data_IF_929585926904
#
_entry.id   IF_929585926904
#
_cell.length_a   1.000
_cell.length_b   1.000
_cell.length_c   1.000
_cell.angle_alpha   90.00
_cell.angle_beta   90.00
_cell.angle_gamma   90.00
#
_symmetry.space_group_name_H-M   'P 1'
#
loop_
_entity.id
_entity.type
_entity.pdbx_description
1 polymer ?
#
# COMPACT_ATOMS: atom_id res chain seq x y z
N UNK A 1 12.17 5.97 4.99
CA UNK A 1 11.09 5.10 4.16
C UNK A 1 10.89 3.96 4.14
N UNK A 2 9.87 3.97 3.27
CA UNK A 2 9.43 2.36 3.64
C UNK A 2 9.20 1.90 2.46
N UNK A 3 10.22 0.55 2.77
CA UNK A 3 9.97 -0.13 1.48
C UNK A 3 8.45 -1.40 1.04
N UNK A 4 8.17 -1.33 0.47
CA UNK A 4 6.27 -1.90 0.11
C UNK A 4 7.19 -2.86 -1.33
N UNK A 5 7.47 -4.37 -0.48
CA UNK A 5 7.76 -5.28 -2.15
C UNK A 5 6.55 -5.97 -1.89
N UNK A 6 6.02 -6.05 -3.25
CA UNK A 6 4.73 -6.93 -3.10
C UNK A 6 4.67 -7.60 -4.33
N UNK A 7 3.88 -9.11 -4.08
CA UNK A 7 3.88 -10.19 -5.21
C UNK A 7 2.94 -10.82 -5.71
N UNK A 8 2.60 -11.19 -6.60
CA UNK A 8 1.45 -11.96 -7.66
C UNK A 8 1.51 -13.13 -6.88
N UNK A 9 0.52 -13.78 -6.60
CA UNK A 9 -0.51 -15.12 -7.09
C UNK A 9 -0.66 -15.06 -8.55
N UNK A 10 -0.54 -16.17 -9.24
CA UNK A 10 -0.03 -16.69 -10.70
C UNK A 10 -1.51 -16.19 -11.04
N UNK A 11 -1.92 -14.46 -11.31
CA UNK A 11 -2.75 -14.18 -12.40
C UNK A 11 -2.42 -13.18 -13.26
N UNK A 12 -2.47 -13.02 -14.59
CA UNK A 12 -2.08 -11.76 -14.95
C UNK A 12 -2.62 -10.37 -14.58
N UNK A 13 -2.08 -9.49 -14.10
CA UNK A 13 -2.11 -8.40 -13.56
C UNK A 13 -1.03 -7.57 -12.98
N UNK A 14 -1.06 -6.41 -13.16
CA UNK A 14 0.20 -5.48 -12.83
C UNK A 14 -0.66 -4.69 -11.05
N UNK A 15 -0.28 -5.82 -10.73
CA UNK A 15 -0.60 -6.12 -9.04
C UNK A 15 0.13 -4.48 -8.23
N UNK A 16 1.08 -4.04 -8.65
CA UNK A 16 1.69 -2.84 -7.78
C UNK A 16 0.55 -1.76 -8.66
N UNK A 17 0.85 -1.64 -9.93
CA UNK A 17 -0.01 -0.43 -9.78
C UNK A 17 -1.29 -0.40 -9.36
N UNK A 18 -2.14 -1.55 -9.33
CA UNK A 18 -3.57 -1.47 -8.59
C UNK A 18 -3.42 -0.82 -7.36
N UNK A 19 -2.53 -1.32 -6.37
CA UNK A 19 -2.33 -1.22 -4.94
C UNK A 19 -1.46 0.29 -4.66
N UNK A 20 -1.26 0.77 -5.69
CA UNK A 20 -0.69 1.84 -5.68
C UNK A 20 -2.02 3.36 -6.23
N UNK A 21 -2.50 2.68 -7.13
CA UNK A 21 -4.06 3.61 -7.38
C UNK A 21 -5.24 3.32 -6.59
N UNK A 22 -4.74 2.19 -5.89
CA UNK A 22 -5.57 2.19 -4.95
C UNK A 22 -5.56 3.05 -3.26
N UNK A 23 -4.06 2.99 -3.15
CA UNK A 23 -3.90 4.41 -2.43
C UNK A 23 -3.74 5.57 -2.58
N UNK A 24 -3.62 5.94 -3.99
CA UNK A 24 -4.39 7.42 -4.77
C UNK A 24 -5.40 7.53 -4.36
N UNK A 25 -6.53 6.65 -4.57
CA UNK A 25 -7.87 6.89 -4.10
C UNK A 25 -7.75 6.86 -2.62
N UNK A 26 -7.70 5.95 -1.92
CA UNK A 26 -7.66 6.04 -0.58
C UNK A 26 -7.58 7.23 0.19
N UNK A 27 -6.01 7.37 0.33
CA UNK A 27 -5.24 8.40 0.90
C UNK A 27 -4.30 9.83 0.23
N UNK A 28 -5.24 10.13 -0.61
CA UNK A 28 -5.03 11.56 -1.63
C UNK A 28 -3.37 11.06 -2.02
N UNK A 29 -2.95 10.25 -1.98
CA UNK A 29 -1.50 10.17 -2.53
C UNK A 29 -1.47 10.12 -3.68
N UNK A 30 -0.05 10.35 -4.41
CA UNK A 30 0.27 10.55 -5.84
C UNK A 30 1.54 9.88 -6.20
N UNK A 31 1.34 8.89 -7.71
CA UNK A 31 2.55 8.41 -7.95
C UNK A 31 3.42 9.40 -8.56
N UNK A 32 4.63 9.44 -8.28
CA UNK A 32 5.06 10.39 -9.04
C UNK A 32 6.41 9.91 -9.72
N UNK A 33 6.47 8.53 -9.84
CA UNK A 33 7.36 7.73 -10.70
C UNK A 33 6.83 6.38 -10.83
N UNK A 34 7.02 5.58 -12.03
CA UNK A 34 6.81 4.16 -12.30
C UNK A 34 7.27 3.85 -13.42
N UNK A 35 8.12 2.79 -13.32
CA UNK A 35 8.43 1.94 -14.40
C UNK A 35 9.01 0.81 -14.40
N UNK A 36 8.73 0.43 -15.73
CA UNK A 36 8.55 -1.07 -15.86
C UNK A 36 9.65 -1.99 -16.76
N UNK A 37 9.76 -3.26 -16.02
CA UNK A 37 11.06 -3.80 -16.31
C UNK A 37 11.12 -4.30 -17.80
N UNK A 38 10.83 -3.88 -18.64
CA UNK A 38 10.31 -3.67 -20.06
C UNK A 38 10.92 -2.27 -20.67
N UNK A 39 11.05 -1.34 -19.81
CA UNK A 39 12.15 0.25 -20.05
C UNK A 39 13.55 -0.27 -19.88
N UNK A 40 13.71 -0.97 -19.09
CA UNK A 40 14.65 -1.65 -18.79
C UNK A 40 16.23 -1.68 -19.92
N UNK A 41 17.58 -1.44 -20.02
CA UNK A 41 18.30 -2.02 -21.22
C UNK A 41 18.72 -3.83 -20.80
N UNK A 42 17.57 -4.27 -19.83
CA UNK A 42 17.81 -5.78 -19.82
C UNK A 42 16.29 -6.43 -20.03
N UNK A 43 15.27 -5.35 -21.20
CA UNK A 43 14.19 -5.90 -21.20
C UNK A 43 14.40 -7.40 -22.15
N UNK A 44 15.51 -7.79 -22.81
CA UNK A 44 15.70 -8.42 -23.94
C UNK A 44 15.71 -10.06 -23.46
N UNK A 45 16.01 -9.79 -22.25
CA UNK A 45 16.70 -11.26 -21.17
C UNK A 45 15.38 -11.38 -20.01
N UNK A 46 14.02 -10.96 -20.47
CA UNK A 46 12.71 -11.23 -19.48
C UNK A 46 11.96 -11.80 -19.98
N UNK A 47 11.44 -12.83 -19.16
CA UNK A 47 9.95 -13.58 -19.78
C UNK A 47 9.13 -12.66 -20.47
N UNK A 48 8.44 -12.96 -21.32
CA UNK A 48 7.21 -11.72 -22.03
C UNK A 48 6.18 -11.46 -20.72
N UNK A 49 5.94 -12.55 -19.98
CA UNK A 49 4.69 -11.71 -19.26
C UNK A 49 5.48 -10.99 -17.86
N UNK A 50 6.92 -10.82 -18.06
CA UNK A 50 7.55 -10.16 -16.85
C UNK A 50 7.60 -8.42 -17.20
N UNK A 51 7.84 -7.73 -18.94
CA UNK A 51 7.96 -6.64 -19.02
C UNK A 51 6.86 -5.41 -18.75
N UNK A 52 5.83 -5.82 -18.27
CA UNK A 52 4.80 -4.96 -17.76
C UNK A 52 4.66 -4.77 -16.90
N UNK A 53 5.96 -5.54 -15.73
CA UNK A 53 5.97 -5.22 -13.97
C UNK A 53 6.96 -4.25 -13.96
N UNK A 54 6.57 -3.85 -12.55
CA UNK A 54 7.05 -2.48 -12.10
C UNK A 54 8.51 -2.98 -11.49
N UNK A 55 9.28 -2.25 -11.86
CA UNK A 55 10.90 -2.25 -11.36
C UNK A 55 10.94 -1.45 -10.17
N UNK A 56 10.74 -0.33 -10.24
CA UNK A 56 10.85 0.57 -9.46
C UNK A 56 9.39 1.54 -9.49
N UNK A 57 8.91 1.92 -8.59
CA UNK A 57 7.95 2.80 -8.44
C UNK A 57 7.65 4.36 -6.91
N UNK A 58 7.54 5.00 -6.82
CA UNK A 58 7.84 6.23 -5.80
C UNK A 58 6.37 6.37 -5.73
N UNK A 59 5.32 6.35 -4.56
CA UNK A 59 4.47 7.23 -4.45
C UNK A 59 4.48 8.06 -3.38
N UNK A 60 3.58 9.48 -3.44
CA UNK A 60 4.11 10.48 -2.33
C UNK A 60 2.77 10.26 -1.11
N UNK A 61 3.08 10.48 -0.43
CA UNK A 61 1.45 10.53 0.53
C UNK A 61 2.01 11.78 1.73
N UNK A 62 1.61 13.01 1.15
CA UNK A 62 1.80 14.14 1.92
C UNK A 62 3.33 14.14 1.77
N UNK A 63 3.93 14.15 3.04
CA UNK A 63 6.07 14.68 3.23
C UNK A 63 6.42 13.15 3.00
N UNK A 64 5.44 12.07 2.66
CA UNK A 64 6.27 11.00 3.08
C UNK A 64 6.29 10.10 1.49
N UNK A 65 7.10 8.91 1.54
CA UNK A 65 7.46 8.83 0.42
C UNK A 65 7.23 7.11 0.35
N UNK A 66 6.27 6.10 -0.27
CA UNK A 66 6.50 4.52 -0.18
C UNK A 66 6.91 4.42 -1.40
N UNK A 67 7.83 3.28 -1.54
CA UNK A 67 8.31 2.60 -2.64
C UNK A 67 8.03 1.14 -2.88
N UNK A 68 7.54 0.93 -4.33
CA UNK A 68 7.15 -0.41 -4.48
C UNK A 68 7.96 -1.09 -5.53
N UNK A 69 8.29 -2.30 -5.63
CA UNK A 69 8.36 -2.99 -7.13
C UNK A 69 7.57 -3.93 -7.03
N UNK A 70 7.67 -4.83 -8.03
CA UNK A 70 7.13 -6.27 -8.62
C UNK A 70 7.94 -7.39 -8.46
N UNK A 71 7.78 -8.12 -7.07
CA UNK A 71 8.73 -9.44 -6.79
C UNK A 71 9.16 -10.40 -8.13
N UNK A 72 9.93 -11.15 -8.37
CA UNK A 72 10.53 -11.99 -9.26
C UNK A 72 9.72 -13.30 -8.66
N UNK A 73 8.78 -14.03 -9.44
CA UNK A 73 8.49 -15.07 -9.50
C UNK A 73 9.11 -16.20 -8.49
N UNK A 74 8.38 -16.89 -6.99
CA UNK A 74 9.13 -17.31 -6.01
C UNK A 74 9.88 -16.06 -5.11
N UNK A 75 9.78 -14.90 -4.72
CA UNK A 75 10.38 -14.27 -4.03
C UNK A 75 9.68 -13.59 -3.10
N UNK A 76 8.52 -13.97 -3.26
CA UNK A 76 7.50 -13.43 -2.37
C UNK A 76 7.03 -13.96 -1.22
N UNK A 77 7.04 -12.93 0.20
CA UNK A 77 6.58 -13.47 0.98
C UNK A 77 5.63 -12.77 1.65
N UNK A 78 4.11 -13.20 2.00
CA UNK A 78 3.17 -12.27 2.51
C UNK A 78 3.67 -11.44 3.40
N UNK A 79 3.24 -10.35 3.63
CA UNK A 79 3.99 -9.03 4.42
C UNK A 79 3.34 -9.30 6.01
N UNK A 80 4.13 -9.76 7.02
CA UNK A 80 3.42 -10.17 8.26
C UNK A 80 4.74 -9.37 9.52
N UNK A 81 4.31 -8.97 10.45
CA UNK A 81 5.22 -8.64 11.64
C UNK A 81 5.36 -7.24 11.31
N UNK A 82 4.56 -6.68 10.98
CA UNK A 82 4.92 -4.92 10.60
C UNK A 82 3.35 -4.59 9.93
N UNK A 83 2.82 -2.82 10.19
CA UNK A 83 1.90 -2.32 10.02
C UNK A 83 2.33 -1.05 9.92
N UNK A 84 1.77 -0.54 8.29
CA UNK A 84 1.90 0.73 8.28
C UNK A 84 1.22 1.60 9.49
N UNK A 85 1.34 2.64 9.58
CA UNK A 85 0.52 3.48 10.43
C UNK A 85 0.29 4.97 10.14
N UNK A 86 -1.19 5.58 9.55
CA UNK A 86 -1.39 6.61 9.25
C UNK A 86 -1.64 7.39 10.32
N UNK A 87 -0.99 8.84 10.76
CA UNK A 87 -1.86 9.70 11.84
C UNK A 87 -2.86 10.73 10.86
N UNK A 88 -3.76 10.91 11.43
CA UNK A 88 -4.75 11.88 10.92
C UNK A 88 -5.66 12.66 11.84
N UNK A 89 -5.49 14.04 11.84
CA UNK A 89 -5.86 14.78 13.03
C UNK A 89 -7.18 15.12 12.85
N UNK A 90 -8.13 14.73 11.83
CA UNK A 90 -9.45 15.11 12.00
C UNK A 90 -9.93 13.76 11.63
N UNK A 91 -11.09 13.40 12.72
CA UNK A 91 -11.83 12.25 12.96
C UNK A 91 -12.76 12.13 11.57
N UNK A 92 -13.45 12.46 10.86
CA UNK A 92 -13.88 12.44 9.88
C UNK A 92 -13.50 11.88 8.31
N UNK A 93 -11.99 12.29 8.34
CA UNK A 93 -11.22 12.21 7.81
C UNK A 93 -10.24 10.44 7.89
N UNK A 94 -10.17 10.48 9.08
CA UNK A 94 -9.80 9.23 9.25
C UNK A 94 -10.60 8.00 9.68
N UNK A 95 -11.92 7.71 9.63
CA UNK A 95 -13.20 7.32 9.42
C UNK A 95 -13.29 7.06 8.04
N UNK A 96 -12.84 8.11 7.18
CA UNK A 96 -13.49 7.69 5.60
C UNK A 96 -11.96 7.13 5.22
N UNK A 97 -11.14 7.54 5.57
CA UNK A 97 -9.67 6.93 5.20
C UNK A 97 -9.38 5.25 5.63
N UNK A 98 -10.03 4.90 7.15
CA UNK A 98 -10.91 3.51 7.43
C UNK A 98 -11.43 2.76 6.42
N UNK A 99 -12.42 3.48 6.04
CA UNK A 99 -13.86 2.52 5.76
C UNK A 99 -13.13 2.59 3.69
N UNK A 100 -12.32 3.24 3.24
CA UNK A 100 -11.97 3.00 1.73
C UNK A 100 -11.10 2.21 2.04
N UNK A 101 -9.81 2.02 2.61
CA UNK A 101 -9.09 0.63 3.13
C UNK A 101 -9.41 -0.60 3.44
N UNK A 102 -10.32 -0.28 3.67
CA UNK A 102 -11.09 -1.67 4.35
C UNK A 102 -12.06 -2.33 3.66
N UNK A 103 -12.40 -1.54 2.40
CA UNK A 103 -13.35 -1.88 1.25
C UNK A 103 -12.42 -3.36 0.40
N UNK A 104 -13.02 -4.64 0.77
CA UNK A 104 -12.36 -6.26 0.64
C UNK A 104 -10.84 -6.45 0.95
N UNK A 105 -10.88 -5.93 2.36
CA UNK A 105 -10.10 -6.45 3.15
C UNK A 105 -10.86 -7.11 4.34
N UNK A 106 -9.87 -7.25 5.03
CA UNK A 106 -9.91 -7.26 6.36
C UNK A 106 -10.16 -6.73 7.56
N UNK A 107 -10.88 -6.74 8.68
CA UNK A 107 -10.93 -5.80 10.08
C UNK A 107 -9.91 -6.64 11.11
N UNK A 108 -9.13 -6.41 11.31
CA UNK A 108 -8.37 -6.73 12.74
C UNK A 108 -8.91 -5.99 14.01
N UNK A 109 -9.31 -4.61 13.93
CA UNK A 109 -9.71 -3.73 14.85
C UNK A 109 -11.05 -2.87 14.32
N UNK A 110 -11.79 -2.66 14.75
CA UNK A 110 -12.54 -1.30 13.96
C UNK A 110 -12.48 -0.64 14.70
N UNK A 111 -12.44 1.19 13.99
CA UNK A 111 -12.13 2.23 14.56
C UNK A 111 -12.74 2.50 15.65
N UNK A 112 -12.28 2.54 16.68
CA UNK A 112 -13.23 3.00 17.88
C UNK A 112 -12.23 3.77 18.90
N UNK A 113 -12.12 5.17 20.12
CA UNK A 113 -12.11 5.23 20.82
C UNK A 113 -11.25 4.47 21.70
N UNK A 114 -9.77 4.72 21.90
CA UNK A 114 -9.07 3.73 23.27
C UNK A 114 -8.55 5.14 23.92
N UNK A 115 -7.90 4.72 25.39
CA UNK A 115 -7.39 5.44 25.86
C UNK A 115 -5.90 6.38 25.27
N UNK A 116 -5.05 6.12 24.61
CA UNK A 116 -4.44 6.90 24.06
C UNK A 116 -4.87 7.70 22.41
N UNK A 117 -5.74 7.59 21.94
CA UNK A 117 -6.62 8.35 20.78
C UNK A 117 -7.95 8.21 20.29
N UNK A 118 -8.38 9.72 19.87
CA UNK A 118 -9.54 9.41 19.79
C UNK A 118 -9.98 8.43 18.87
N UNK A 119 -9.55 8.21 18.02
CA UNK A 119 -10.00 6.92 16.93
C UNK A 119 -8.48 6.50 16.84
N UNK A 120 -9.04 5.26 17.10
CA UNK A 120 -8.05 3.93 16.78
C UNK A 120 -8.62 2.82 15.86
N UNK A 121 -7.85 2.04 14.99
CA UNK A 121 -8.63 0.94 14.27
C UNK A 121 -6.75 0.54 13.43
N UNK A 122 -7.47 -0.69 13.16
CA UNK A 122 -6.37 -1.61 12.55
C UNK A 122 -7.39 -2.73 11.30
N UNK A 123 -6.57 -2.48 10.68
CA UNK A 123 -6.71 -3.55 9.43
C UNK A 123 -5.88 -4.08 8.37
N UNK A 124 -5.97 -5.02 7.51
CA UNK A 124 -5.25 -5.08 6.53
C UNK A 124 -6.40 -5.07 4.56
N UNK A 125 -5.84 -4.46 3.91
CA UNK A 125 -6.34 -3.74 2.67
C UNK A 125 -6.30 -5.57 1.90
N UNK A 126 -6.87 -5.08 1.05
CA UNK A 126 -7.29 -5.82 -0.46
C UNK A 126 -5.94 -6.40 -1.09
N UNK A 127 -4.87 -6.30 -0.54
CA UNK A 127 -3.18 -6.08 -1.45
C UNK A 127 -3.04 -6.90 -0.24
N UNK A 128 -3.01 -7.11 0.88
CA UNK A 128 -2.69 -7.80 1.98
C UNK A 128 -1.79 -6.84 2.82
N UNK A 129 -1.98 -5.50 2.96
CA UNK A 129 -0.66 -4.48 3.64
C UNK A 129 -1.71 -4.74 5.35
N UNK A 130 -1.00 -4.62 6.04
CA UNK A 130 -1.52 -4.43 7.41
C UNK A 130 -1.15 -2.78 7.36
N UNK A 131 -2.58 -1.81 8.24
CA UNK A 131 -2.66 -0.23 8.30
C UNK A 131 -2.43 -0.35 9.84
N UNK A 132 -2.52 0.86 10.36
CA UNK A 132 -3.25 1.15 11.75
C UNK A 132 -3.64 2.84 11.40
N UNK A 133 -4.65 2.62 11.88
CA UNK A 133 -5.06 4.11 11.59
C UNK A 133 -5.51 5.17 12.88
N UNK A 134 -4.92 5.98 13.16
CA UNK A 134 -4.13 6.63 14.58
C UNK A 134 -4.88 8.20 14.31
N UNK A 135 -6.01 8.56 14.56
CA UNK A 135 -6.48 10.00 15.02
C UNK A 135 -6.37 10.15 16.44
N UNK A 136 -5.14 10.91 16.78
CA UNK A 136 -4.70 11.34 18.19
C UNK A 136 -5.35 12.10 19.00
N UNK A 137 -4.94 12.50 20.48
CA UNK A 137 -5.59 13.06 21.12
C UNK A 137 -4.25 14.34 20.62
N UNK A 138 -5.40 15.62 20.59
CA UNK A 138 -4.13 16.45 20.89
C UNK A 138 -3.21 16.60 21.78
N UNK A 139 -1.86 16.91 21.26
CA UNK A 139 -1.10 16.83 22.75
C UNK A 139 -1.26 17.84 23.75
#
# INVERSE_FOLDING_TARGET
>A
MFRVVRRTRERAGNHLVEAFRFCEKCLGAKISFMTTYGDTLAADQLPEDFSNKIIHSTLAVGDQVLQGVDAFSGRYQKPQGFSLSININDPAEAERIFDALAQSGALQMPLKRTFWALLFGMLTDRFGIPWMINCGYPA
#
